data_IF_059121440608
#
_entry.id   IF_059121440608
#
_cell.length_a   1.000
_cell.length_b   1.000
_cell.length_c   1.000
_cell.angle_alpha   90.00
_cell.angle_beta   90.00
_cell.angle_gamma   90.00
#
_symmetry.space_group_name_H-M   'P 1'
#
loop_
_entity.id
_entity.type
_entity.pdbx_description
1 polymer ?
#
# COMPACT_ATOMS: atom_id res chain seq x y z
N UNK A 1 -23.17 -3.22 7.36
CA UNK A 1 -22.00 -3.44 7.10
C UNK A 1 -21.56 -1.57 7.45
N UNK A 2 -20.69 -1.51 8.86
CA UNK A 2 -20.82 -0.12 9.24
C UNK A 2 -19.71 0.72 7.94
N UNK A 3 -19.25 1.70 8.03
CA UNK A 3 -18.24 2.89 7.33
C UNK A 3 -17.43 3.40 8.66
N UNK A 4 -16.04 3.35 8.03
CA UNK A 4 -15.15 3.92 9.01
C UNK A 4 -14.37 4.28 8.18
N UNK A 5 -13.97 5.98 8.29
CA UNK A 5 -13.33 7.29 7.55
C UNK A 5 -12.26 7.05 7.39
N UNK A 6 -11.02 6.28 8.33
CA UNK A 6 -9.04 6.38 8.37
C UNK A 6 -9.41 4.77 9.38
N UNK A 7 -7.85 4.77 8.68
CA UNK A 7 -6.89 3.34 9.74
C UNK A 7 -7.19 3.67 11.12
N UNK A 8 -7.03 4.70 11.41
CA UNK A 8 -6.76 4.87 13.15
C UNK A 8 -8.05 5.02 13.81
N UNK A 9 -9.50 5.20 12.68
CA UNK A 9 -10.61 4.74 13.65
C UNK A 9 -11.02 2.94 13.16
N UNK A 10 -10.47 2.54 12.63
CA UNK A 10 -10.33 1.05 12.09
C UNK A 10 -9.48 0.37 13.52
N UNK A 11 -8.54 0.86 13.40
CA UNK A 11 -7.88 0.40 15.10
C UNK A 11 -8.28 0.65 16.21
N UNK A 12 -9.56 1.79 16.09
CA UNK A 12 -9.99 1.70 17.65
C UNK A 12 -11.61 1.09 17.81
N UNK A 13 -11.82 0.70 16.13
CA UNK A 13 -13.12 0.44 16.43
C UNK A 13 -13.18 -1.43 17.02
N UNK A 14 -13.69 -1.16 17.77
CA UNK A 14 -14.37 -2.48 18.73
C UNK A 14 -14.99 -3.56 17.86
N UNK A 15 -14.43 -4.40 17.44
CA UNK A 15 -15.01 -6.10 16.59
C UNK A 15 -15.72 -6.95 17.18
N UNK A 16 -16.77 -7.37 17.02
CA UNK A 16 -17.49 -8.41 17.46
C UNK A 16 -16.71 -9.42 15.76
N UNK A 17 -17.00 -11.10 16.24
CA UNK A 17 -16.57 -11.72 15.75
C UNK A 17 -17.19 -11.74 14.57
N UNK A 18 -16.69 -11.97 13.02
CA UNK A 18 -17.58 -12.04 11.53
C UNK A 18 -17.84 -10.33 11.36
N UNK A 19 -17.75 -9.10 12.15
CA UNK A 19 -18.01 -8.05 12.10
C UNK A 19 -17.28 -7.69 10.74
N UNK A 20 -18.20 -6.64 9.73
CA UNK A 20 -17.86 -6.23 8.32
C UNK A 20 -17.62 -4.80 8.48
N UNK A 21 -16.45 -4.46 7.89
CA UNK A 21 -16.91 -2.61 7.86
C UNK A 21 -15.87 -2.38 6.23
N UNK A 22 -16.64 -0.84 6.11
CA UNK A 22 -15.69 -0.21 4.54
C UNK A 22 -15.27 0.72 5.22
N UNK A 23 -14.30 0.37 4.79
CA UNK A 23 -12.85 1.95 5.11
C UNK A 23 -12.76 2.70 3.83
N UNK A 24 -13.32 3.71 4.04
CA UNK A 24 -13.73 5.25 3.04
C UNK A 24 -12.02 5.55 3.01
N UNK A 25 -10.89 5.72 3.56
CA UNK A 25 -9.63 6.27 3.23
C UNK A 25 -8.86 5.97 4.35
N UNK A 26 -7.46 6.09 4.02
CA UNK A 26 -6.07 5.77 5.09
C UNK A 26 -5.77 7.17 5.92
N UNK A 27 -5.47 8.08 5.53
CA UNK A 27 -5.63 9.56 6.44
C UNK A 27 -6.47 10.01 6.93
N UNK A 28 -7.77 10.46 5.37
CA UNK A 28 -8.97 11.26 6.00
C UNK A 28 -9.77 10.46 4.43
N UNK A 29 -11.13 10.45 5.28
CA UNK A 29 -12.45 9.86 3.81
C UNK A 29 -11.63 10.44 2.64
N UNK A 30 -11.34 9.52 1.74
CA UNK A 30 -11.59 9.81 0.16
C UNK A 30 -10.30 9.85 -0.24
N UNK A 31 -9.41 9.97 0.52
CA UNK A 31 -8.07 10.10 0.24
C UNK A 31 -7.35 8.73 -1.03
N UNK A 32 -8.22 7.42 -0.95
CA UNK A 32 -8.10 6.23 -1.34
C UNK A 32 -9.56 5.84 -2.13
N UNK A 33 -9.26 4.77 -2.60
CA UNK A 33 -10.79 4.30 -2.98
C UNK A 33 -11.18 3.19 -1.79
N UNK A 34 -12.62 3.36 -1.37
CA UNK A 34 -13.11 2.34 -0.38
C UNK A 34 -12.66 0.71 -0.01
N UNK A 35 -12.16 0.30 0.87
CA UNK A 35 -11.87 -1.29 0.97
C UNK A 35 -12.68 -1.96 2.00
N UNK A 36 -13.47 -3.25 1.32
CA UNK A 36 -14.03 -3.90 2.73
C UNK A 36 -13.10 -5.10 3.66
N UNK A 37 -13.41 -4.85 5.03
CA UNK A 37 -12.92 -5.59 6.00
C UNK A 37 -13.25 -6.65 6.44
N UNK A 38 -13.13 -7.83 6.95
CA UNK A 38 -13.58 -8.41 7.49
C UNK A 38 -12.67 -9.00 8.89
N UNK A 39 -13.61 -9.18 10.16
CA UNK A 39 -12.89 -9.39 11.49
C UNK A 39 -12.79 -10.66 11.76
N UNK A 40 -10.99 -11.18 11.68
CA UNK A 40 -11.36 -12.30 12.03
C UNK A 40 -10.39 -12.58 13.58
N UNK A 41 -10.90 -13.79 14.36
CA UNK A 41 -10.23 -13.86 15.50
C UNK A 41 -9.09 -14.79 15.41
N UNK A 42 -8.23 -13.66 16.18
CA UNK A 42 -7.03 -14.93 16.31
C UNK A 42 -5.54 -14.37 16.02
N UNK A 43 -4.40 -14.59 16.06
CA UNK A 43 -3.01 -14.38 16.26
C UNK A 43 -3.10 -13.97 14.36
N UNK A 44 -2.42 -12.39 14.26
CA UNK A 44 -2.05 -11.57 13.21
C UNK A 44 -1.19 -10.59 13.49
N UNK A 45 -0.52 -10.33 12.50
CA UNK A 45 0.95 -9.31 12.41
C UNK A 45 0.19 -8.47 11.22
N UNK A 46 0.02 -7.05 12.48
CA UNK A 46 -0.39 -5.47 11.67
C UNK A 46 0.50 -5.18 10.75
N UNK A 47 -0.04 -4.89 9.62
CA UNK A 47 1.35 -4.69 8.10
C UNK A 47 0.61 -3.01 8.02
N UNK A 48 -0.60 -2.54 8.49
CA UNK A 48 -1.38 -1.41 8.47
C UNK A 48 -1.54 -1.21 6.52
N UNK A 49 -2.15 -2.00 6.26
CA UNK A 49 -2.63 -2.47 4.67
C UNK A 49 -4.08 -3.35 5.08
N UNK A 50 -3.83 -4.55 4.07
CA UNK A 50 -5.12 -5.55 4.34
C UNK A 50 -5.20 -6.25 5.26
N UNK A 51 -4.23 -5.89 6.88
CA UNK A 51 -4.13 -6.89 8.19
C UNK A 51 -4.32 -5.63 8.73
N UNK A 52 -5.04 -5.25 9.49
CA UNK A 52 -4.89 -4.28 10.82
C UNK A 52 -5.67 -5.04 12.14
N UNK A 53 -4.74 -4.99 13.39
CA UNK A 53 -5.00 -5.33 14.53
C UNK A 53 -5.65 -4.23 15.19
N UNK A 54 -6.90 -4.57 15.47
CA UNK A 54 -7.53 -3.20 16.02
C UNK A 54 -6.69 -3.59 17.85
N UNK A 55 -6.95 -2.25 18.48
CA UNK A 55 -6.51 -2.43 20.15
C UNK A 55 -7.46 -2.70 21.26
N UNK A 56 -7.00 -4.09 21.44
CA UNK A 56 -7.83 -4.25 22.97
C UNK A 56 -8.80 -5.63 22.35
N UNK A 57 -8.24 -6.22 21.18
CA UNK A 57 -9.10 -7.42 20.47
C UNK A 57 -8.20 -7.92 20.05
N UNK A 58 -8.36 -9.78 20.27
CA UNK A 58 -7.60 -10.82 19.86
C UNK A 58 -8.04 -11.11 18.25
N UNK A 59 -7.72 -10.43 17.56
CA UNK A 59 -8.11 -10.61 15.71
C UNK A 59 -7.03 -9.74 14.96
N UNK A 60 -7.79 -9.83 14.11
CA UNK A 60 -7.47 -9.27 12.75
C UNK A 60 -8.92 -7.99 11.88
N UNK A 61 -8.76 -7.25 11.31
CA UNK A 61 -9.69 -6.66 10.21
C UNK A 61 -8.53 -7.11 8.70
N UNK A 62 -9.09 -7.98 7.99
CA UNK A 62 -8.75 -8.30 7.14
C UNK A 62 -9.00 -7.88 5.67
N UNK A 63 -8.76 -6.94 4.78
CA UNK A 63 -9.11 -6.85 3.68
C UNK A 63 -9.24 -7.32 2.68
N UNK A 64 -10.65 -7.49 2.34
CA UNK A 64 -10.98 -8.21 0.27
C UNK A 64 -9.76 -7.34 -0.78
N UNK A 65 -8.70 -7.71 -0.75
CA UNK A 65 -7.66 -7.62 -1.63
C UNK A 65 -8.46 -7.73 -3.03
N UNK A 66 -8.16 -6.72 -4.02
CA UNK A 66 -8.64 -7.15 -5.42
C UNK A 66 -7.20 -7.34 -6.10
N UNK A 67 -7.43 -8.02 -7.99
CA UNK A 67 -6.26 -8.88 -8.24
C UNK A 67 -4.83 -7.72 -8.14
N UNK A 68 -5.30 -6.42 -8.23
CA UNK A 68 -4.41 -4.98 -8.48
C UNK A 68 -4.61 -4.32 -7.24
N UNK A 69 -4.05 -3.75 -6.54
CA UNK A 69 -3.79 -2.87 -5.66
C UNK A 69 -3.28 -1.87 -5.04
N UNK A 70 -3.91 -0.93 -5.01
CA UNK A 70 -3.67 0.51 -5.38
C UNK A 70 -2.25 0.82 -3.30
N UNK A 71 -1.59 1.41 -3.86
CA UNK A 71 -0.54 1.51 -3.02
C UNK A 71 -0.97 2.86 -1.71
N UNK A 72 -2.06 3.20 -2.34
CA UNK A 72 -2.38 4.56 -1.09
C UNK A 72 -3.10 3.72 -0.08
N UNK A 73 -3.84 2.38 -0.34
CA UNK A 73 -4.00 0.84 1.11
C UNK A 73 -2.88 0.92 2.03
N UNK A 74 -1.81 1.15 1.89
CA UNK A 74 -0.76 1.02 2.22
C UNK A 74 -0.48 1.91 3.07
N UNK A 75 -1.12 3.39 3.17
CA UNK A 75 -0.40 4.64 3.50
C UNK A 75 0.30 5.36 2.52
N UNK A 76 0.27 5.36 1.29
CA UNK A 76 1.69 5.86 0.22
C UNK A 76 0.73 7.66 0.26
N UNK A 77 1.42 8.61 -0.17
CA UNK A 77 0.96 9.70 0.11
C UNK A 77 1.65 10.19 -1.42
N UNK A 78 0.82 10.44 -2.59
CA UNK A 78 1.71 11.26 -3.39
C UNK A 78 1.42 13.18 -3.46
N UNK A 79 2.35 13.65 -3.93
CA UNK A 79 2.70 14.79 -3.81
C UNK A 79 2.63 15.73 -2.68
N UNK A 80 3.79 14.79 -1.88
CA UNK A 80 4.20 15.15 -0.61
C UNK A 80 5.44 14.41 -0.37
N UNK A 81 6.32 15.57 -0.60
CA UNK A 81 7.56 15.87 -0.30
C UNK A 81 8.46 15.35 0.43
N UNK A 82 7.76 15.76 1.42
CA UNK A 82 8.65 15.33 3.43
C UNK A 82 7.91 13.77 3.22
N UNK A 83 6.79 12.88 2.54
CA UNK A 83 6.88 11.67 2.79
C UNK A 83 7.70 11.11 2.01
N UNK A 84 8.00 9.79 2.35
CA UNK A 84 9.05 8.69 1.50
C UNK A 84 8.01 7.19 1.44
N UNK A 85 7.87 6.98 0.59
CA UNK A 85 6.78 5.47 0.16
C UNK A 85 7.31 4.56 -0.17
N UNK A 86 8.90 4.65 0.21
CA UNK A 86 9.56 3.35 0.43
C UNK A 86 9.12 2.13 1.09
N UNK A 87 9.03 2.38 2.47
CA UNK A 87 7.96 1.22 3.54
C UNK A 87 6.66 0.77 2.36
N UNK A 88 5.80 1.79 2.00
CA UNK A 88 4.17 1.47 1.58
C UNK A 88 4.77 0.49 0.40
N UNK A 89 6.14 1.02 -0.78
CA UNK A 89 6.37 -0.46 -1.44
C UNK A 89 6.61 -1.46 -1.24
N UNK A 90 7.50 -1.50 -0.53
CA UNK A 90 8.28 -2.92 0.04
C UNK A 90 6.69 -3.73 0.90
N UNK A 91 6.21 -3.18 1.76
CA UNK A 91 4.74 -4.08 1.96
C UNK A 91 4.01 -4.48 1.12
N UNK A 92 3.97 -3.85 -0.04
CA UNK A 92 2.99 -4.25 -1.56
C UNK A 92 3.62 -5.49 -2.62
N UNK A 93 5.63 -5.29 -2.15
CA UNK A 93 6.56 -6.18 -2.58
C UNK A 93 6.38 -7.73 -2.14
N UNK A 94 6.32 -7.49 -0.93
CA UNK A 94 6.44 -8.55 0.30
C UNK A 94 5.18 -9.61 0.03
N UNK A 95 3.73 -8.87 -0.09
CA UNK A 95 2.70 -9.79 -0.79
C UNK A 95 2.60 -10.21 -1.97
N UNK A 96 3.58 -9.94 -2.43
CA UNK A 96 3.47 -10.70 -4.20
C UNK A 96 2.20 -10.42 -5.18
N UNK A 97 1.62 -9.17 -4.47
CA UNK A 97 0.57 -8.84 -5.75
C UNK A 97 0.91 -7.67 -6.40
N UNK A 98 0.07 -7.68 -7.99
CA UNK A 98 0.00 -6.78 -8.68
C UNK A 98 -0.08 -5.31 -8.17
N UNK A 99 0.79 -4.53 -8.21
CA UNK A 99 0.60 -3.08 -7.53
C UNK A 99 0.06 -2.22 -8.74
N UNK A 100 -1.02 -0.81 -8.51
CA UNK A 100 -1.04 -0.14 -9.12
C UNK A 100 -0.62 1.20 -8.12
N UNK A 101 -0.07 2.39 -8.99
CA UNK A 101 0.22 3.77 -8.45
C UNK A 101 -0.62 4.66 -9.74
N UNK A 102 -1.56 5.22 -8.40
CA UNK A 102 -2.40 6.10 -9.36
C UNK A 102 -1.40 7.62 -9.45
N UNK A 103 -2.04 8.32 -10.35
CA UNK A 103 -1.00 9.68 -10.93
C UNK A 103 -0.60 10.59 -9.82
N UNK A 104 0.80 10.95 -9.99
CA UNK A 104 1.15 11.91 -8.73
C UNK A 104 2.62 11.69 -8.79
N UNK A 105 3.11 12.62 -8.07
CA UNK A 105 4.30 12.32 -7.66
C UNK A 105 4.63 11.68 -6.56
N UNK A 106 5.74 10.50 -6.81
CA UNK A 106 5.69 9.42 -5.46
C UNK A 106 7.25 9.57 -5.03
N UNK A 107 7.45 9.98 -3.78
CA UNK A 107 8.70 10.57 -3.42
C UNK A 107 9.33 8.85 -2.76
N UNK A 108 10.36 8.08 -3.02
CA UNK A 108 11.36 7.56 -2.83
C UNK A 108 12.54 7.66 -2.34
N UNK A 109 12.80 7.16 -0.83
CA UNK A 109 14.31 7.67 -0.51
C UNK A 109 14.76 6.34 0.09
N UNK A 110 14.63 5.48 -0.04
CA UNK A 110 15.26 4.33 0.39
C UNK A 110 15.22 3.37 -0.45
N UNK A 111 16.17 2.05 -0.21
CA UNK A 111 15.89 1.17 -1.31
C UNK A 111 14.94 0.01 -1.10
N UNK A 112 14.48 -0.44 -1.95
CA UNK A 112 13.38 -1.28 -2.22
C UNK A 112 14.25 -2.65 -2.38
N UNK A 113 13.44 -3.45 -1.69
CA UNK A 113 14.45 -5.10 -2.33
C UNK A 113 12.94 -5.71 -2.95
N UNK A 114 13.08 -6.13 -4.12
CA UNK A 114 12.24 -7.44 -4.80
C UNK A 114 12.36 -8.75 -4.34
N UNK A 115 11.60 -9.36 -3.88
CA UNK A 115 12.00 -10.95 -3.70
C UNK A 115 11.66 -11.48 -5.54
N UNK A 116 12.46 -12.85 -5.18
CA UNK A 116 12.97 -13.47 -6.00
C UNK A 116 11.63 -14.28 -6.87
N UNK A 117 10.79 -13.99 -6.15
CA UNK A 117 9.77 -14.57 -6.62
C UNK A 117 8.51 -13.31 -7.53
N UNK A 118 9.09 -12.08 -8.01
CA UNK A 118 8.44 -11.10 -8.43
C UNK A 118 7.78 -11.40 -9.83
N UNK A 119 8.04 -12.91 -10.14
CA UNK A 119 7.35 -13.36 -11.79
C UNK A 119 6.09 -13.78 -11.50
N UNK A 120 5.53 -12.36 -12.12
CA UNK A 120 4.16 -12.22 -12.91
C UNK A 120 3.11 -11.31 -12.25
N UNK A 121 4.17 -10.43 -11.08
CA UNK A 121 3.54 -9.06 -10.44
C UNK A 121 4.01 -8.08 -10.93
N UNK A 122 3.40 -7.21 -11.54
CA UNK A 122 3.26 -6.07 -12.84
C UNK A 122 3.03 -4.94 -11.68
N UNK A 123 3.88 -3.66 -11.52
CA UNK A 123 3.79 -2.44 -10.99
C UNK A 123 3.21 -1.68 -12.23
N UNK A 124 2.28 -1.35 -12.17
CA UNK A 124 1.63 -0.09 -13.12
C UNK A 124 1.14 1.07 -12.52
N UNK A 125 0.88 2.19 -13.49
CA UNK A 125 0.53 3.30 -13.25
C UNK A 125 -0.34 4.48 -14.26
N UNK A 126 -1.08 5.10 -14.05
CA UNK A 126 -1.72 6.26 -14.65
C UNK A 126 -1.11 7.52 -14.92
N UNK A 127 0.24 8.05 -14.84
CA UNK A 127 0.48 9.04 -14.58
C UNK A 127 1.37 9.38 -15.79
N UNK A 128 0.85 10.76 -16.26
CA UNK A 128 1.96 11.19 -17.37
C UNK A 128 3.40 12.20 -16.84
N UNK A 129 4.48 12.29 -16.48
CA UNK A 129 5.02 13.14 -16.71
C UNK A 129 6.75 13.28 -16.80
N UNK A 130 7.48 13.79 -17.77
CA UNK A 130 8.60 14.16 -17.89
C UNK A 130 9.84 14.24 -16.71
N UNK A 131 11.07 13.51 -17.25
CA UNK A 131 12.15 13.65 -16.97
C UNK A 131 13.07 14.66 -16.66
N UNK A 132 13.60 14.78 -15.42
CA UNK A 132 14.95 15.87 -14.93
C UNK A 132 15.91 14.75 -14.65
N UNK A 133 17.15 15.18 -15.68
CA UNK A 133 18.05 14.42 -15.78
C UNK A 133 19.58 14.28 -14.94
N UNK A 134 19.01 15.00 -13.85
CA UNK A 134 20.01 15.57 -12.75
C UNK A 134 20.34 14.13 -11.88
N UNK A 135 20.21 12.91 -11.69
CA UNK A 135 20.37 12.13 -10.75
C UNK A 135 20.32 10.69 -11.16
N UNK A 136 20.89 10.27 -11.17
CA UNK A 136 21.24 8.84 -10.93
C UNK A 136 20.69 7.39 -12.15
N UNK A 137 21.22 6.66 -12.33
CA UNK A 137 21.18 5.25 -12.95
C UNK A 137 19.65 4.41 -13.10
N UNK A 138 19.69 4.29 -14.58
CA UNK A 138 17.94 3.72 -14.95
C UNK A 138 18.11 2.64 -15.76
N UNK A 139 17.35 1.36 -15.34
CA UNK A 139 16.14 0.72 -16.10
C UNK A 139 15.14 0.22 -16.62
N UNK A 140 14.17 -0.02 -17.01
CA UNK A 140 13.01 0.29 -17.78
C UNK A 140 11.86 -1.01 -16.83
N UNK A 141 11.06 -0.52 -16.49
CA UNK A 141 9.72 -1.70 -16.66
C UNK A 141 8.77 -0.34 -17.22
N UNK A 142 8.01 -0.84 -18.36
CA UNK A 142 7.21 -0.74 -19.70
C UNK A 142 6.09 -0.63 -19.05
N UNK A 143 5.68 0.64 -17.66
CA UNK A 143 4.63 1.92 -17.77
C UNK A 143 5.48 3.39 -17.73
N UNK A 144 5.18 4.21 -17.64
CA UNK A 144 6.21 5.42 -17.89
C UNK A 144 5.97 5.85 -16.10
N UNK A 145 7.17 5.73 -15.75
CA UNK A 145 8.04 6.36 -14.59
C UNK A 145 7.51 5.69 -13.39
N UNK A 146 7.93 4.66 -13.37
CA UNK A 146 7.95 4.20 -11.68
C UNK A 146 9.26 3.72 -11.81
N UNK A 147 10.50 4.22 -10.38
CA UNK A 147 11.74 3.83 -10.33
C UNK A 147 11.66 2.80 -9.16
N UNK A 148 12.21 1.90 -9.43
CA UNK A 148 12.42 0.76 -8.01
C UNK A 148 14.10 0.41 -8.61
N UNK A 149 14.85 0.68 -7.27
CA UNK A 149 16.67 0.72 -7.31
C UNK A 149 16.57 -0.70 -7.07
N UNK A 150 17.62 -1.77 -7.34
CA UNK A 150 17.82 -2.62 -6.69
C UNK A 150 19.68 -2.52 -6.92
N UNK A 151 20.43 -2.64 -5.97
CA UNK A 151 22.72 -2.47 -6.19
C UNK A 151 22.55 -3.77 -5.08
N UNK A 152 23.10 -4.75 -5.94
CA UNK A 152 24.34 -5.62 -5.63
C UNK A 152 25.38 -5.43 -5.35
N UNK A 153 26.14 -4.73 -4.77
CA UNK A 153 27.62 -4.08 -4.86
C UNK A 153 28.30 -5.63 -4.86
N UNK A 154 29.26 -5.45 -6.09
CA UNK A 154 30.47 -6.83 -6.08
C UNK A 154 31.47 -5.90 -6.20
#
# INVERSE_FOLDING_TARGET
>A
MDTINTITDLRNYIPTTHDTCCLLGYYIKGDKEPLIYIYKAGTFSDNGGNIIVPTGANGAWIAELQDEVNIKHFGAKANDINFDNSICFQKLINLEVSIFVPSGIWYVRNTIFLTMNFSGNHIRGNGYDRWNKEFGSVIWVSVPNIKIFDFYEG
#
